data_IF_776652875846
#
_entry.id   IF_776652875846
#
_cell.length_a   1.000
_cell.length_b   1.000
_cell.length_c   1.000
_cell.angle_alpha   90.00
_cell.angle_beta   90.00
_cell.angle_gamma   90.00
#
_symmetry.space_group_name_H-M   'P 1'
#
loop_
_entity.id
_entity.type
_entity.pdbx_description
1 polymer ?
#
# COMPACT_ATOMS: atom_id res chain seq x y z
N UNK A 1 -17.44 -1.68 5.67
CA UNK A 1 -16.08 -1.33 5.76
C UNK A 1 -14.96 -1.87 4.54
N UNK A 2 -14.51 -1.37 4.27
CA UNK A 2 -13.83 -1.56 3.02
C UNK A 2 -12.51 -2.03 3.63
N UNK A 3 -11.74 -3.00 3.09
CA UNK A 3 -10.98 -3.73 3.65
C UNK A 3 -9.63 -3.32 3.01
N UNK A 4 -8.95 -2.65 4.46
CA UNK A 4 -7.67 -2.09 5.10
C UNK A 4 -6.67 -3.54 4.99
N UNK A 5 -5.86 -2.99 4.16
CA UNK A 5 -4.88 -4.14 4.64
C UNK A 5 -3.05 -3.58 4.48
N UNK A 6 -2.04 -3.94 4.58
CA UNK A 6 -0.98 -3.69 4.58
C UNK A 6 -0.38 -4.42 3.25
N UNK A 7 0.52 -3.09 2.72
CA UNK A 7 1.03 -3.40 1.29
C UNK A 7 2.59 -3.51 0.72
N UNK A 8 3.68 -3.85 0.29
CA UNK A 8 4.81 -2.70 0.09
C UNK A 8 5.09 -2.61 -0.89
N UNK A 9 5.78 -1.03 -1.50
CA UNK A 9 6.19 -0.78 -2.90
C UNK A 9 6.75 -1.56 -3.08
N UNK A 10 6.95 -1.81 -4.67
CA UNK A 10 7.82 -2.61 -5.58
C UNK A 10 8.51 -1.77 -6.44
N UNK A 11 8.50 -0.05 -6.65
CA UNK A 11 9.25 0.65 -7.10
C UNK A 11 8.53 2.20 -6.40
N UNK A 12 9.83 3.19 -6.69
CA UNK A 12 9.53 4.39 -5.46
C UNK A 12 7.98 5.02 -6.31
N UNK A 13 7.48 5.34 -5.66
CA UNK A 13 6.32 6.36 -5.83
C UNK A 13 5.82 7.20 -4.77
N UNK A 14 5.73 8.89 -5.77
CA UNK A 14 5.78 9.76 -4.87
C UNK A 14 4.03 9.91 -3.99
N UNK A 15 3.94 10.43 -2.90
CA UNK A 15 2.72 10.75 -2.30
C UNK A 15 2.43 11.85 -2.58
N UNK A 16 1.01 12.47 -2.50
CA UNK A 16 -0.03 13.81 -2.57
C UNK A 16 1.48 15.08 -1.49
N UNK A 17 2.27 14.77 -0.87
CA UNK A 17 2.80 15.64 0.12
C UNK A 17 4.57 15.98 -0.65
N UNK A 18 4.33 15.20 -2.36
CA UNK A 18 5.70 15.61 -2.67
C UNK A 18 6.92 14.32 -2.40
N UNK A 19 6.62 13.84 -1.62
CA UNK A 19 7.60 13.20 -0.44
C UNK A 19 7.59 11.65 -2.11
N UNK A 20 8.76 11.36 -2.21
CA UNK A 20 9.02 10.18 -2.85
C UNK A 20 9.37 9.01 -1.85
N UNK A 21 8.61 8.27 -1.81
CA UNK A 21 8.59 6.16 -0.76
C UNK A 21 9.45 5.82 -1.95
N UNK A 22 10.53 4.71 -1.49
CA UNK A 22 11.56 3.88 -1.98
C UNK A 22 10.81 2.74 -2.03
N UNK A 23 10.78 1.61 -2.76
CA UNK A 23 10.95 0.36 -2.74
C UNK A 23 10.65 -0.12 -0.90
N UNK A 24 9.98 -1.01 -1.14
CA UNK A 24 10.29 -1.86 0.43
C UNK A 24 9.45 -1.10 1.37
N UNK A 25 9.03 0.00 1.47
CA UNK A 25 7.94 0.80 2.39
C UNK A 25 6.71 0.16 2.23
N UNK A 26 6.29 0.01 3.80
CA UNK A 26 4.92 -0.43 3.98
C UNK A 26 3.75 0.78 4.07
N UNK A 27 2.70 0.02 3.21
CA UNK A 27 1.39 1.05 2.69
C UNK A 27 0.45 0.77 3.67
N UNK A 28 -0.41 1.21 3.79
CA UNK A 28 -1.93 1.26 4.32
C UNK A 28 -3.05 0.62 2.58
N UNK A 29 -3.33 -0.49 2.61
CA UNK A 29 -3.71 -0.68 1.41
C UNK A 29 -5.41 -0.67 1.25
N UNK A 30 -6.32 0.72 0.72
CA UNK A 30 -7.70 0.59 0.85
C UNK A 30 -8.23 0.32 -0.77
N UNK A 31 -9.41 -0.87 -0.41
CA UNK A 31 -9.87 -1.03 -2.24
C UNK A 31 -9.44 -2.34 -2.58
N UNK A 32 -9.88 -2.59 -3.62
CA UNK A 32 -9.57 -3.78 -4.37
C UNK A 32 -9.80 -3.37 -6.40
N UNK A 33 -9.07 -3.87 -6.39
CA UNK A 33 -9.16 -3.78 -8.14
C UNK A 33 -7.88 -3.40 -8.90
N UNK A 34 -7.56 -2.52 -10.17
CA UNK A 34 -6.18 -2.42 -11.01
C UNK A 34 -5.80 -1.21 -10.22
N UNK A 35 -6.43 -0.63 -9.69
CA UNK A 35 -6.16 1.17 -8.91
C UNK A 35 -6.54 0.51 -7.37
N UNK A 36 -5.41 1.12 -6.29
CA UNK A 36 -6.22 1.65 -5.21
C UNK A 36 -5.33 2.90 -4.22
N UNK A 37 -5.93 3.07 -3.50
CA UNK A 37 -5.65 4.03 -2.44
C UNK A 37 -4.49 3.54 -1.35
N UNK A 38 -3.68 4.02 -1.25
CA UNK A 38 -2.68 3.82 -0.52
C UNK A 38 -1.76 4.62 0.43
N UNK A 39 -1.77 4.37 1.98
CA UNK A 39 -1.24 5.44 2.78
C UNK A 39 -0.02 5.33 3.53
N UNK A 40 1.17 6.47 3.88
CA UNK A 40 2.14 6.39 4.48
C UNK A 40 2.04 7.80 5.37
N UNK A 41 1.72 7.09 6.64
CA UNK A 41 1.77 8.20 7.64
C UNK A 41 0.59 9.13 7.68
N UNK A 42 -0.25 8.90 7.00
CA UNK A 42 -1.50 9.65 6.53
C UNK A 42 -1.63 10.53 4.62
N UNK A 43 -0.08 10.06 4.26
CA UNK A 43 0.24 10.91 3.04
C UNK A 43 -0.29 9.89 1.82
N UNK A 44 -1.15 10.02 1.45
CA UNK A 44 -1.69 9.64 0.02
C UNK A 44 -0.90 9.03 -1.00
N UNK A 45 -1.10 7.88 -1.84
CA UNK A 45 -0.25 7.68 -2.83
C UNK A 45 -1.42 6.67 -3.92
N UNK A 46 -1.56 7.01 -4.86
CA UNK A 46 -1.91 6.13 -6.09
C UNK A 46 -1.45 5.07 -6.43
N UNK A 47 -1.81 3.73 -6.13
CA UNK A 47 -1.18 2.72 -6.66
C UNK A 47 -2.11 1.95 -7.70
N UNK A 48 -1.24 1.51 -8.61
CA UNK A 48 -1.61 0.53 -9.61
C UNK A 48 -1.17 -0.80 -9.21
N UNK A 49 -1.60 -2.20 -9.76
CA UNK A 49 -1.52 -3.56 -8.91
C UNK A 49 -0.73 -3.90 -9.15
N UNK A 50 0.20 -3.94 -9.84
CA UNK A 50 1.96 -3.96 -10.15
C UNK A 50 3.18 -3.13 -9.29
N UNK A 51 2.28 -1.49 -8.41
CA UNK A 51 3.44 -0.91 -7.96
C UNK A 51 3.53 -1.45 -6.65
N UNK A 52 3.03 -2.44 -5.63
CA UNK A 52 2.86 -3.00 -4.85
C UNK A 52 2.39 -4.70 -4.72
N UNK A 53 3.51 -4.68 -3.56
CA UNK A 53 2.88 -6.29 -3.23
C UNK A 53 1.65 -6.46 -1.85
N UNK A 54 0.85 -7.14 -2.06
CA UNK A 54 0.09 -7.09 -0.60
C UNK A 54 1.19 -8.37 -0.06
N UNK A 55 1.18 -7.41 1.54
CA UNK A 55 1.68 -8.06 2.49
C UNK A 55 0.87 -9.31 3.06
N UNK A 56 1.36 -10.25 3.50
CA UNK A 56 1.15 -11.92 3.93
C UNK A 56 -0.20 -10.75 5.47
N UNK A 57 -1.55 -11.31 4.98
CA UNK A 57 -2.06 -10.77 6.11
C UNK A 57 -1.70 -11.35 7.77
N UNK A 58 -1.10 -10.33 8.42
CA UNK A 58 -0.66 -10.62 9.57
C UNK A 58 -1.66 -11.76 10.11
N UNK A 59 -3.42 -11.45 10.92
CA UNK A 59 -4.31 -12.64 10.97
C UNK A 59 -4.42 -13.78 10.59
N UNK A 60 -3.41 -14.27 9.92
CA UNK A 60 -3.50 -16.12 9.24
C UNK A 60 -1.92 -16.77 10.03
N UNK A 61 -1.16 -15.65 10.68
CA UNK A 61 -0.12 -16.10 11.84
C UNK A 61 -0.59 -17.02 12.97
N UNK A 62 -2.35 -16.52 13.46
CA UNK A 62 -2.28 -17.15 14.63
C UNK A 62 -3.29 -18.27 14.50
N UNK A 63 -2.77 -19.61 14.62
CA UNK A 63 -3.29 -21.20 14.40
C UNK A 63 -2.66 -21.97 15.61
#
# INVERSE_FOLDING_TARGET
MSAQRLGTLLVPVPGLSGTTYPPGTTVTVRGRGATVDAFVKGDWLPLAWWEFSDGLREDIADR
#
